data_IF_649645229969
#
_entry.id   IF_649645229969
#
_cell.length_a   1.000
_cell.length_b   1.000
_cell.length_c   1.000
_cell.angle_alpha   90.00
_cell.angle_beta   90.00
_cell.angle_gamma   90.00
#
_symmetry.space_group_name_H-M   'P 1'
#
loop_
_entity.id
_entity.type
_entity.pdbx_description
1 polymer ?
#
# COMPACT_ATOMS: atom_id res chain seq x y z
N UNK A 1 5.88 -90.43 -14.32
CA UNK A 1 4.33 -89.61 -15.48
C UNK A 1 3.44 -89.53 -14.65
N UNK A 2 3.23 -87.59 -13.93
CA UNK A 2 2.36 -87.26 -14.26
C UNK A 2 2.68 -85.59 -13.94
N UNK A 3 2.24 -84.88 -15.32
CA UNK A 3 2.21 -83.26 -14.73
C UNK A 3 1.87 -82.51 -14.20
N UNK A 4 2.27 -81.63 -13.36
CA UNK A 4 1.48 -80.41 -13.05
C UNK A 4 1.99 -78.81 -13.07
N UNK A 5 1.82 -77.82 -13.33
CA UNK A 5 0.14 -77.70 -13.36
C UNK A 5 0.88 -75.94 -13.78
N UNK A 6 -0.01 -75.11 -14.98
CA UNK A 6 0.13 -74.08 -15.20
C UNK A 6 -0.67 -73.41 -14.41
N UNK A 7 0.99 -72.46 -13.35
CA UNK A 7 0.42 -70.94 -13.02
C UNK A 7 1.45 -69.77 -13.81
N UNK A 8 0.72 -69.37 -14.61
CA UNK A 8 1.32 -68.02 -15.48
C UNK A 8 0.42 -67.28 -14.96
N UNK A 9 1.03 -66.02 -13.69
CA UNK A 9 0.08 -65.09 -13.40
C UNK A 9 -0.76 -64.45 -14.61
N UNK A 10 -1.42 -63.72 -14.42
CA UNK A 10 -2.52 -62.69 -15.49
C UNK A 10 -1.52 -61.73 -15.11
N UNK A 11 -0.47 -60.89 -15.55
CA UNK A 11 0.03 -60.08 -15.26
C UNK A 11 -1.16 -59.01 -15.90
N UNK A 12 -2.41 -58.45 -15.19
CA UNK A 12 -3.06 -57.09 -15.75
C UNK A 12 -1.69 -56.21 -15.24
N UNK A 13 -1.19 -55.53 -16.66
CA UNK A 13 -0.64 -54.27 -17.08
C UNK A 13 -2.08 -53.02 -16.72
N UNK A 14 -1.92 -52.69 -15.54
CA UNK A 14 -2.38 -51.24 -14.74
C UNK A 14 -1.87 -50.58 -16.15
N UNK A 15 -1.91 -50.12 -17.47
CA UNK A 15 -1.90 -49.12 -17.59
C UNK A 15 -2.85 -47.55 -17.07
N UNK A 16 -2.04 -47.60 -15.79
CA UNK A 16 -2.06 -45.60 -15.12
C UNK A 16 -2.04 -45.03 -16.65
N UNK A 17 -3.13 -44.34 -16.99
CA UNK A 17 -2.07 -43.08 -17.85
C UNK A 17 -1.48 -41.80 -16.83
N UNK A 18 -0.18 -42.18 -17.46
CA UNK A 18 0.87 -40.84 -16.90
C UNK A 18 -0.03 -39.79 -17.09
N UNK A 19 -1.10 -39.00 -16.14
CA UNK A 19 -1.51 -37.60 -16.65
C UNK A 19 -0.03 -37.08 -16.19
N UNK A 20 0.14 -36.59 -17.05
CA UNK A 20 1.00 -35.07 -17.33
C UNK A 20 0.57 -34.12 -16.69
N UNK A 21 0.45 -33.94 -15.17
CA UNK A 21 0.54 -32.76 -14.49
C UNK A 21 1.08 -32.21 -15.59
N UNK A 22 0.52 -31.18 -16.30
CA UNK A 22 1.24 -29.85 -16.40
C UNK A 22 1.16 -29.27 -15.35
N UNK A 23 2.30 -29.09 -15.08
CA UNK A 23 2.35 -28.29 -14.18
C UNK A 23 2.29 -27.06 -14.81
N UNK A 24 1.10 -26.61 -13.95
CA UNK A 24 0.48 -24.95 -14.17
C UNK A 24 1.80 -24.04 -13.87
N UNK A 25 2.83 -23.60 -14.83
CA UNK A 25 3.49 -22.31 -14.19
C UNK A 25 2.45 -21.59 -13.84
N UNK A 26 2.67 -20.97 -12.84
CA UNK A 26 1.66 -19.84 -12.02
C UNK A 26 1.62 -18.88 -13.34
N UNK A 27 1.04 -18.60 -14.32
CA UNK A 27 0.37 -17.57 -15.02
C UNK A 27 -0.53 -16.80 -14.63
N UNK A 28 -0.57 -15.73 -14.68
CA UNK A 28 -1.40 -14.65 -14.51
C UNK A 28 -1.74 -14.06 -16.39
N UNK A 29 -2.97 -14.42 -16.45
CA UNK A 29 -3.78 -13.14 -17.32
C UNK A 29 -5.05 -12.89 -16.72
N UNK A 30 -5.24 -11.57 -16.58
CA UNK A 30 -6.17 -11.18 -15.96
C UNK A 30 -6.08 -9.60 -15.71
N UNK A 31 -7.41 -8.76 -15.06
CA UNK A 31 -7.11 -7.79 -14.86
C UNK A 31 -6.25 -7.75 -12.95
N UNK A 32 -5.48 -6.75 -12.76
CA UNK A 32 -4.91 -6.50 -11.43
C UNK A 32 -3.79 -7.50 -11.67
N UNK A 33 -2.95 -8.04 -12.57
CA UNK A 33 -1.71 -9.24 -11.82
C UNK A 33 -0.09 -8.31 -12.02
N UNK A 34 0.59 -9.19 -11.94
CA UNK A 34 1.80 -9.02 -11.74
C UNK A 34 2.69 -8.24 -13.13
N UNK A 35 3.21 -7.15 -13.10
CA UNK A 35 3.93 -6.74 -14.15
C UNK A 35 5.42 -7.75 -14.14
N UNK A 36 5.77 -7.81 -15.29
CA UNK A 36 7.17 -8.52 -15.17
C UNK A 36 7.83 -7.67 -15.33
N UNK A 37 8.65 -7.60 -14.12
CA UNK A 37 9.26 -6.85 -13.25
C UNK A 37 10.78 -7.45 -12.44
N UNK A 38 11.48 -7.00 -12.54
CA UNK A 38 13.13 -7.79 -11.76
C UNK A 38 12.40 -6.84 -10.07
N UNK A 39 13.75 -7.46 -9.03
CA UNK A 39 13.39 -7.08 -7.54
C UNK A 39 13.98 -5.74 -7.30
N UNK A 40 14.11 -4.75 -8.40
CA UNK A 40 15.11 -3.65 -8.12
C UNK A 40 14.09 -2.44 -8.80
N UNK A 41 13.60 -3.01 -10.43
CA UNK A 41 12.49 -2.42 -10.86
C UNK A 41 10.67 -2.27 -9.09
N UNK A 42 10.52 -3.32 -8.65
CA UNK A 42 9.71 -3.79 -7.66
C UNK A 42 10.23 -2.64 -6.43
N UNK A 43 11.30 -2.57 -6.06
CA UNK A 43 11.62 -1.61 -5.06
C UNK A 43 11.94 -0.33 -5.34
N UNK A 44 12.05 0.08 -6.96
CA UNK A 44 11.53 1.17 -7.85
C UNK A 44 10.27 1.74 -7.54
N UNK A 45 9.85 0.88 -7.38
CA UNK A 45 8.01 1.36 -7.38
C UNK A 45 7.89 1.23 -6.00
N UNK A 46 8.65 0.56 -4.82
CA UNK A 46 7.88 0.81 -3.65
C UNK A 46 8.36 2.19 -3.30
N UNK A 47 9.48 2.99 -3.64
CA UNK A 47 10.58 4.08 -3.28
C UNK A 47 9.71 4.77 -3.38
N UNK A 48 8.69 5.17 -4.39
CA UNK A 48 7.74 6.32 -4.82
C UNK A 48 7.10 6.63 -3.39
N UNK A 49 6.36 5.43 -2.95
CA UNK A 49 6.00 5.60 -1.32
C UNK A 49 6.42 6.25 -0.29
N UNK A 50 7.68 5.33 -0.38
CA UNK A 50 8.80 5.76 1.06
C UNK A 50 9.22 7.39 1.09
N UNK A 51 9.22 8.01 -0.37
CA UNK A 51 9.14 9.12 -0.67
C UNK A 51 8.02 10.19 0.10
N UNK A 52 6.62 9.69 -0.81
CA UNK A 52 5.43 10.05 -0.25
C UNK A 52 5.04 10.30 1.55
N UNK A 53 6.15 9.48 2.11
CA UNK A 53 5.82 9.10 3.45
C UNK A 53 6.44 9.89 4.16
N UNK A 54 8.23 9.64 3.85
CA UNK A 54 9.03 10.70 4.45
C UNK A 54 8.56 11.98 4.32
N UNK A 55 8.26 12.33 2.96
CA UNK A 55 7.74 14.31 2.65
C UNK A 55 6.41 14.15 3.83
N UNK A 56 5.69 13.49 3.70
CA UNK A 56 4.46 13.63 4.50
C UNK A 56 4.46 13.84 6.36
N UNK A 57 5.37 13.05 6.43
CA UNK A 57 5.61 12.78 8.13
C UNK A 57 6.54 13.67 8.30
N UNK A 58 7.20 14.37 7.56
CA UNK A 58 8.69 15.10 8.22
C UNK A 58 8.17 16.43 8.11
N UNK A 59 7.16 16.57 6.98
CA UNK A 59 6.43 17.88 7.25
C UNK A 59 5.50 18.35 8.48
N UNK A 60 4.79 17.69 8.67
CA UNK A 60 3.78 17.64 9.32
C UNK A 60 3.89 17.28 10.73
N UNK A 61 5.31 16.65 10.85
CA UNK A 61 6.23 16.87 12.34
C UNK A 61 7.00 18.13 12.87
N UNK A 62 7.66 18.51 11.66
CA UNK A 62 8.55 19.64 11.74
C UNK A 62 8.49 20.67 10.75
N UNK A 63 7.86 20.53 10.01
CA UNK A 63 7.65 21.78 9.00
C UNK A 63 8.60 21.71 7.84
N UNK A 64 9.61 20.34 7.45
CA UNK A 64 10.57 20.63 6.56
C UNK A 64 10.59 19.26 6.37
N UNK A 65 10.68 19.14 4.96
CA UNK A 65 10.97 17.80 4.36
C UNK A 65 12.46 17.32 4.00
N UNK A 66 12.53 16.02 3.05
CA UNK A 66 13.33 15.25 3.15
C UNK A 66 14.97 16.36 2.97
N UNK A 67 14.78 17.59 1.74
CA UNK A 67 15.88 18.33 1.50
C UNK A 67 16.22 18.76 3.15
N UNK A 68 15.84 18.77 3.81
CA UNK A 68 16.25 19.83 5.12
C UNK A 68 16.93 18.38 6.00
N UNK A 69 17.55 17.31 5.31
CA UNK A 69 17.98 16.31 6.35
C UNK A 69 18.70 15.52 5.77
N UNK A 70 18.34 14.90 4.45
CA UNK A 70 19.20 13.87 3.61
C UNK A 70 18.92 14.36 1.91
N UNK A 71 19.29 15.51 1.44
CA UNK A 71 18.79 16.30 0.43
C UNK A 71 19.58 15.40 -0.63
N UNK A 72 20.84 14.55 -0.63
CA UNK A 72 20.84 13.31 -1.65
C UNK A 72 20.44 12.37 -2.01
N UNK A 73 19.33 11.62 -0.91
CA UNK A 73 18.20 10.63 -1.22
C UNK A 73 17.47 10.93 -2.35
N UNK A 74 17.02 12.55 -1.83
CA UNK A 74 16.12 12.93 -3.21
C UNK A 74 16.67 12.72 -4.45
N UNK A 75 17.65 12.67 -5.45
CA UNK A 75 18.54 11.97 -6.68
C UNK A 75 18.25 13.28 -7.34
N UNK A 76 18.08 14.29 -7.21
CA UNK A 76 17.59 15.57 -7.35
C UNK A 76 16.46 15.59 -8.32
N UNK A 77 15.49 14.85 -7.79
CA UNK A 77 14.44 14.91 -7.83
C UNK A 77 13.57 16.09 -7.23
N UNK A 78 12.65 16.82 -7.78
CA UNK A 78 11.83 18.10 -7.16
C UNK A 78 11.29 18.08 -6.14
N UNK A 79 11.19 18.84 -4.83
CA UNK A 79 10.38 19.45 -4.07
C UNK A 79 8.92 18.83 -3.77
N UNK A 80 8.43 18.32 -2.43
CA UNK A 80 7.09 18.68 -3.01
C UNK A 80 6.45 19.85 -2.82
N UNK A 81 4.88 19.80 -3.84
CA UNK A 81 4.10 20.85 -3.22
C UNK A 81 3.10 20.89 -2.36
N UNK A 82 3.28 21.90 -1.32
CA UNK A 82 2.49 21.95 -0.04
C UNK A 82 3.46 21.20 0.80
N UNK A 83 2.48 20.71 2.27
CA UNK A 83 3.56 20.57 3.19
C UNK A 83 3.66 21.49 4.26
N UNK A 84 3.12 21.00 5.37
CA UNK A 84 3.87 22.51 6.61
C UNK A 84 3.83 21.91 7.74
N UNK A 85 4.32 22.33 8.46
CA UNK A 85 4.07 21.59 10.26
C UNK A 85 2.37 21.74 10.40
N UNK A 86 2.15 20.50 10.82
CA UNK A 86 0.50 20.71 11.21
C UNK A 86 1.09 20.65 13.05
N UNK A 87 -0.41 21.01 13.37
CA UNK A 87 -1.02 21.60 14.95
C UNK A 87 -1.23 20.15 15.57
N UNK A 88 0.28 19.75 15.78
CA UNK A 88 -0.18 18.35 16.59
C UNK A 88 0.42 18.65 17.87
N UNK A 89 -0.25 18.04 19.15
CA UNK A 89 -0.16 17.97 20.50
C UNK A 89 1.26 16.86 20.62
N UNK A 90 1.88 16.92 21.66
CA UNK A 90 3.32 16.47 21.79
C UNK A 90 3.88 14.92 21.53
N UNK A 91 2.41 14.09 21.86
CA UNK A 91 2.38 12.97 21.45
C UNK A 91 2.63 12.39 20.02
N UNK A 92 1.58 13.24 19.56
CA UNK A 92 0.93 12.89 18.28
C UNK A 92 2.16 13.36 17.51
N UNK A 93 2.81 14.56 17.96
CA UNK A 93 4.01 15.13 17.14
C UNK A 93 5.41 14.45 16.93
N UNK A 94 5.46 13.49 17.90
CA UNK A 94 6.62 12.53 18.93
C UNK A 94 6.41 11.22 17.60
N UNK A 95 5.70 10.84 17.39
CA UNK A 95 5.07 9.38 17.03
C UNK A 95 5.55 9.91 15.50
N UNK A 96 4.71 11.16 15.19
CA UNK A 96 5.14 10.94 13.61
C UNK A 96 6.37 12.25 12.93
N UNK A 97 7.19 12.29 13.50
CA UNK A 97 8.58 12.74 13.69
C UNK A 97 9.27 11.64 13.97
N UNK A 98 8.84 10.60 14.35
CA UNK A 98 9.76 8.85 14.12
C UNK A 98 9.67 8.39 13.23
N UNK A 99 8.15 8.36 12.53
CA UNK A 99 7.84 7.46 11.15
C UNK A 99 8.62 8.51 10.10
N UNK A 100 8.78 10.12 10.48
CA UNK A 100 9.73 10.31 8.98
C UNK A 100 11.09 10.19 8.94
N UNK A 101 11.30 10.15 10.58
CA UNK A 101 12.85 9.41 10.59
C UNK A 101 13.37 8.38 9.99
N UNK A 102 12.32 6.99 10.38
CA UNK A 102 12.05 5.76 9.71
C UNK A 102 12.10 5.68 8.24
N UNK A 103 11.22 7.02 7.47
CA UNK A 103 11.39 6.45 6.00
C UNK A 103 12.29 7.14 5.26
N UNK A 104 13.26 8.10 6.45
CA UNK A 104 14.60 8.29 5.64
C UNK A 104 15.40 6.97 5.91
N UNK A 105 15.52 6.27 7.03
CA UNK A 105 15.99 5.18 6.65
C UNK A 105 15.58 4.05 5.29
N UNK A 106 14.00 3.71 5.59
CA UNK A 106 13.84 3.18 4.13
C UNK A 106 14.30 3.63 3.03
N UNK A 107 14.17 4.93 2.51
CA UNK A 107 15.01 5.43 1.49
C UNK A 107 15.95 4.96 1.18
N UNK A 108 16.85 5.21 2.11
CA UNK A 108 18.78 5.15 2.03
C UNK A 108 19.17 3.98 2.05
N UNK A 109 18.16 2.74 2.61
CA UNK A 109 18.20 1.13 2.15
C UNK A 109 18.38 0.58 0.99
N UNK A 110 17.11 1.56 0.15
CA UNK A 110 16.62 0.97 -1.26
C UNK A 110 17.68 1.42 -2.30
N UNK A 111 18.18 3.13 -1.92
CA UNK A 111 19.26 3.67 -2.73
C UNK A 111 20.58 2.65 -2.17
N UNK A 112 21.00 1.93 -1.32
CA UNK A 112 21.92 1.32 -1.04
C UNK A 112 21.83 0.27 -1.63
N UNK A 113 20.52 -0.61 -2.07
CA UNK A 113 20.72 -2.06 -2.78
C UNK A 113 20.37 -1.85 -4.01
N UNK A 114 19.84 -0.82 -4.60
CA UNK A 114 19.30 -0.56 -6.09
C UNK A 114 20.06 0.42 -6.87
N UNK A 115 20.35 1.32 -5.92
CA UNK A 115 20.95 2.51 -6.50
C UNK A 115 19.24 3.34 -6.37
N UNK A 116 18.65 3.02 -6.39
CA UNK A 116 17.17 4.37 -5.93
C UNK A 116 17.03 5.15 -7.38
N UNK A 117 15.73 5.50 -7.25
CA UNK A 117 15.04 6.51 -8.39
C UNK A 117 15.32 8.37 -7.77
N UNK A 118 15.32 9.38 -8.51
CA UNK A 118 14.97 10.90 -8.20
C UNK A 118 13.29 10.26 -8.08
N UNK A 119 13.08 11.29 -6.42
CA UNK A 119 12.14 11.63 -6.29
C UNK A 119 11.28 12.39 -7.25
N UNK A 120 9.88 11.57 -6.98
CA UNK A 120 9.12 12.07 -8.19
C UNK A 120 8.31 13.17 -7.55
N UNK A 121 7.55 13.92 -8.39
CA UNK A 121 6.86 14.82 -7.94
C UNK A 121 5.56 14.56 -7.14
N UNK A 122 5.41 15.17 -5.47
CA UNK A 122 4.82 14.64 -4.85
C UNK A 122 3.95 15.69 -4.80
N UNK A 123 2.73 15.57 -4.40
CA UNK A 123 1.56 16.56 -4.07
C UNK A 123 0.94 16.11 -2.66
N UNK A 124 2.08 16.62 -1.19
CA UNK A 124 0.87 17.12 0.07
C UNK A 124 0.53 18.25 0.44
N UNK A 125 -0.47 18.82 -0.49
CA UNK A 125 -1.15 19.98 -0.31
C UNK A 125 -2.65 19.66 0.39
N UNK A 126 -2.93 20.40 1.98
CA UNK A 126 -4.30 20.43 1.94
C UNK A 126 -4.84 20.33 0.83
N UNK A 127 -4.82 21.11 -0.26
CA UNK A 127 -5.91 21.17 -1.53
C UNK A 127 -6.27 19.88 -2.10
N UNK A 128 -5.04 18.66 -1.99
CA UNK A 128 -4.84 17.44 -2.63
C UNK A 128 -5.86 16.97 -1.71
N UNK A 129 -5.55 16.76 0.06
CA UNK A 129 -6.08 16.28 0.59
C UNK A 129 -7.28 16.49 1.25
N UNK A 130 -8.28 17.70 0.51
CA UNK A 130 -9.37 17.92 0.62
C UNK A 130 -9.93 17.21 -0.60
N UNK A 131 -9.15 16.85 -1.76
CA UNK A 131 -10.16 16.19 -3.16
C UNK A 131 -9.99 14.91 -2.64
N UNK A 132 -9.49 14.21 -2.03
CA UNK A 132 -9.30 13.06 -1.71
C UNK A 132 -10.24 12.61 -0.42
N UNK A 133 -10.61 13.31 0.11
CA UNK A 133 -11.40 13.38 1.66
C UNK A 133 -13.25 13.38 0.60
N UNK A 134 -13.37 14.82 0.26
CA UNK A 134 -14.35 14.78 -0.90
C UNK A 134 -14.75 13.56 -1.53
N UNK A 135 -14.23 13.19 -2.17
CA UNK A 135 -14.62 11.61 -2.95
C UNK A 135 -14.65 10.34 -1.82
N UNK A 136 -13.80 10.34 -0.83
CA UNK A 136 -14.07 9.43 0.14
C UNK A 136 -15.14 9.42 1.10
N UNK A 137 -15.94 10.71 1.23
CA UNK A 137 -17.16 11.21 1.34
C UNK A 137 -18.23 11.21 0.16
N UNK A 138 -17.80 11.20 -0.64
CA UNK A 138 -18.90 11.44 -2.17
C UNK A 138 -19.93 12.49 -1.74
N UNK A 139 -18.83 13.43 -1.36
CA UNK A 139 -19.83 15.01 -1.67
C UNK A 139 -18.72 15.87 -0.73
N UNK A 140 -18.05 17.40 -1.57
CA UNK A 140 -17.95 18.24 -1.14
C UNK A 140 -17.69 18.29 0.39
N UNK A 141 -16.88 18.49 1.06
CA UNK A 141 -16.76 18.54 2.67
C UNK A 141 -16.82 20.43 2.83
N UNK A 142 -17.56 20.68 3.55
CA UNK A 142 -17.48 22.52 3.94
C UNK A 142 -16.66 22.57 5.75
N UNK A 143 -15.94 22.79 5.96
CA UNK A 143 -14.81 23.38 5.13
C UNK A 143 -14.21 22.46 4.20
N UNK A 144 -12.96 22.63 3.41
CA UNK A 144 -12.73 21.54 2.97
C UNK A 144 -11.38 21.03 3.32
N UNK A 145 -11.50 20.06 3.65
CA UNK A 145 -10.35 19.21 5.10
C UNK A 145 -9.16 19.23 4.40
N UNK A 146 -7.93 19.82 5.57
CA UNK A 146 -7.10 19.98 5.82
C UNK A 146 -6.45 19.23 6.72
N UNK A 147 -5.20 18.35 6.45
CA UNK A 147 -4.95 17.23 7.72
C UNK A 147 -3.67 18.31 8.48
N UNK A 148 -3.38 19.11 8.25
CA UNK A 148 -2.76 20.32 9.32
C UNK A 148 -3.14 20.76 10.35
N UNK A 149 -4.37 20.86 10.34
CA UNK A 149 -5.01 21.55 11.41
C UNK A 149 -4.95 21.22 12.64
N UNK A 150 -5.19 20.05 12.66
CA UNK A 150 -5.18 19.42 14.17
C UNK A 150 -4.75 18.15 14.18
N UNK A 151 -4.52 16.95 15.19
CA UNK A 151 -4.15 15.62 15.57
C UNK A 151 -5.43 15.00 14.97
N UNK A 152 -6.65 14.79 14.73
CA UNK A 152 -7.51 14.00 14.47
C UNK A 152 -7.60 14.01 12.64
N UNK A 153 -7.30 15.35 12.18
CA UNK A 153 -7.47 15.09 10.78
C UNK A 153 -6.00 14.97 10.25
N UNK A 154 -5.08 15.01 11.01
CA UNK A 154 -3.51 14.76 10.48
C UNK A 154 -3.52 13.48 10.04
N UNK A 155 -4.12 12.10 11.73
CA UNK A 155 -4.22 10.96 11.90
C UNK A 155 -4.74 10.23 11.22
N UNK A 156 -6.42 11.05 10.49
CA UNK A 156 -7.26 10.62 9.38
C UNK A 156 -6.02 10.41 7.98
N UNK A 157 -5.40 11.39 8.08
CA UNK A 157 -4.47 11.51 6.24
C UNK A 157 -3.82 10.42 6.68
N UNK A 158 -3.00 10.39 7.66
CA UNK A 158 -1.94 8.98 7.69
C UNK A 158 -2.50 8.35 7.12
N UNK A 159 -3.65 7.31 8.29
CA UNK A 159 -4.62 6.13 7.89
C UNK A 159 -4.97 6.39 6.17
N UNK A 160 -4.55 6.94 5.68
CA UNK A 160 -4.99 6.89 3.90
C UNK A 160 -3.83 6.79 3.27
N UNK A 161 -2.11 6.50 3.35
CA UNK A 161 -1.51 6.69 3.24
C UNK A 161 -0.73 5.27 3.25
N UNK A 162 0.28 5.01 4.82
CA UNK A 162 0.85 3.67 4.72
C UNK A 162 0.32 2.27 3.96
N UNK A 163 -0.32 2.50 5.05
CA UNK A 163 -1.31 0.91 4.26
C UNK A 163 -1.12 0.65 3.11
N UNK A 164 -1.18 1.54 2.01
CA UNK A 164 -1.01 1.19 0.44
C UNK A 164 0.38 0.59 0.50
N UNK A 165 0.99 1.40 0.98
CA UNK A 165 2.91 0.88 0.83
C UNK A 165 3.19 -0.38 1.42
N UNK A 166 2.55 -0.84 2.49
CA UNK A 166 2.50 -2.02 3.53
C UNK A 166 1.36 -2.95 2.69
N UNK A 167 0.89 -2.76 1.83
CA UNK A 167 0.19 -3.85 1.10
C UNK A 167 0.67 -4.18 0.20
N UNK A 168 1.64 -2.75 -0.77
CA UNK A 168 2.84 -3.35 -1.93
C UNK A 168 3.95 -4.64 -1.42
N UNK A 169 3.89 -4.05 -0.46
CA UNK A 169 5.10 -5.28 0.45
C UNK A 169 4.69 -6.54 -0.04
N UNK A 170 3.71 -6.44 0.95
CA UNK A 170 2.74 -8.12 0.83
C UNK A 170 2.31 -8.61 -0.34
N UNK A 171 2.16 -7.94 -2.33
CA UNK A 171 1.65 -8.16 -3.21
C UNK A 171 3.34 -8.33 -4.04
N UNK A 172 4.19 -7.44 -3.56
CA UNK A 172 5.49 -7.86 -4.00
C UNK A 172 6.47 -9.17 -3.82
N UNK A 173 6.16 -9.42 -2.32
CA UNK A 173 6.52 -10.43 -1.59
C UNK A 173 6.95 -11.77 -2.81
N UNK A 174 5.81 -12.19 -2.99
CA UNK A 174 6.35 -13.75 -4.13
C UNK A 174 6.74 -13.27 -4.96
N UNK A 175 6.80 -12.22 -5.97
CA UNK A 175 7.25 -11.76 -6.82
C UNK A 175 8.93 -11.87 -6.41
N UNK A 176 9.85 -11.84 -5.57
CA UNK A 176 10.92 -11.21 -5.55
C UNK A 176 11.81 -12.77 -5.06
N UNK A 177 13.07 -12.63 -6.33
CA UNK A 177 14.01 -13.94 -6.80
C UNK A 177 14.84 -14.03 -5.40
N UNK A 178 15.78 -12.69 -5.08
CA UNK A 178 16.45 -13.00 -4.31
C UNK A 178 16.34 -12.83 -3.05
N UNK A 179 17.17 -13.63 -2.27
CA UNK A 179 16.88 -13.85 -0.54
C UNK A 179 17.25 -12.45 -0.36
N UNK A 180 17.87 -11.52 -0.56
CA UNK A 180 18.56 -10.63 -0.01
C UNK A 180 17.28 -9.75 0.09
N UNK A 181 16.81 -9.56 -1.41
CA UNK A 181 15.37 -8.67 -1.37
C UNK A 181 14.23 -8.52 -0.85
N UNK A 182 13.83 -10.26 -0.81
CA UNK A 182 13.05 -10.67 0.65
C UNK A 182 13.34 -10.56 1.63
N UNK A 183 14.43 -10.75 2.71
CA UNK A 183 15.15 -10.10 3.61
C UNK A 183 14.59 -8.42 3.74
N UNK A 184 15.10 -7.78 2.80
CA UNK A 184 15.09 -6.37 2.97
C UNK A 184 13.52 -5.72 2.76
N UNK A 185 12.62 -6.83 1.93
CA UNK A 185 10.94 -6.23 2.35
C UNK A 185 10.37 -6.77 3.48
N UNK A 186 10.83 -7.91 3.86
CA UNK A 186 10.72 -9.04 5.27
C UNK A 186 10.55 -7.55 6.53
N UNK A 187 11.89 -6.95 6.40
CA UNK A 187 12.68 -5.39 7.17
C UNK A 187 11.56 -4.49 7.60
N UNK A 188 11.46 -3.89 6.33
CA UNK A 188 10.93 -2.76 5.64
C UNK A 188 9.29 -3.23 6.56
N UNK A 189 8.53 -4.09 5.96
CA UNK A 189 7.01 -4.42 6.02
C UNK A 189 7.13 -4.66 7.39
N UNK A 190 7.98 -5.09 8.16
CA UNK A 190 7.89 -4.82 9.59
C UNK A 190 7.48 -3.59 10.22
N UNK A 191 8.50 -2.66 9.98
CA UNK A 191 8.00 -1.16 10.32
C UNK A 191 6.87 -0.63 10.03
N UNK A 192 6.62 -0.72 8.35
CA UNK A 192 5.66 -0.44 7.94
C UNK A 192 4.03 -1.15 8.33
N UNK A 193 3.98 -2.55 9.52
CA UNK A 193 3.12 -2.92 9.97
C UNK A 193 3.00 -2.23 11.21
N UNK A 194 4.24 -1.88 12.15
CA UNK A 194 3.91 -1.15 13.37
C UNK A 194 3.29 0.29 13.17
N UNK A 195 4.05 1.22 12.44
CA UNK A 195 3.20 2.24 11.70
C UNK A 195 2.03 2.10 11.42
N UNK A 196 1.06 1.40 10.66
CA UNK A 196 -0.30 1.01 10.66
C UNK A 196 -0.85 0.75 11.54
N UNK A 197 -0.49 -0.06 12.59
CA UNK A 197 -0.77 -0.38 13.73
C UNK A 197 -1.13 0.80 15.14
N UNK A 198 0.00 1.47 14.97
CA UNK A 198 0.09 2.64 16.13
C UNK A 198 -1.01 3.86 15.37
N UNK A 199 -1.37 3.90 13.90
CA UNK A 199 -1.88 4.48 13.35
C UNK A 199 -3.94 4.50 13.94
N UNK A 200 -3.78 2.78 13.37
CA UNK A 200 -4.91 2.81 13.69
C UNK A 200 -4.98 2.76 15.24
N UNK A 201 -4.76 1.77 16.05
CA UNK A 201 -4.98 2.28 17.28
C UNK A 201 -5.07 3.80 18.19
N UNK A 202 -4.13 4.67 17.92
CA UNK A 202 -3.99 6.28 17.80
C UNK A 202 -6.00 6.33 17.71
N UNK A 203 -6.40 6.16 16.45
CA UNK A 203 -7.80 6.55 15.91
C UNK A 203 -9.10 5.52 16.22
N UNK A 204 -8.76 4.44 16.82
CA UNK A 204 -9.42 2.90 17.60
C UNK A 204 -9.86 3.65 18.46
N UNK A 205 -9.33 4.98 19.46
CA UNK A 205 -9.28 5.10 20.54
C UNK A 205 -10.36 6.34 20.71
N UNK A 206 -9.96 6.98 19.57
CA UNK A 206 -10.87 8.24 19.16
C UNK A 206 -12.11 7.90 18.43
N UNK A 207 -12.72 6.35 18.06
CA UNK A 207 -13.41 6.38 16.74
C UNK A 207 -14.94 6.99 16.96
N UNK A 208 -15.22 7.31 17.98
CA UNK A 208 -16.88 7.82 18.40
C UNK A 208 -16.80 9.22 18.21
N UNK A 209 -15.75 10.00 18.74
CA UNK A 209 -15.16 11.41 18.72
C UNK A 209 -15.39 11.86 17.01
N UNK A 210 -16.42 12.75 16.94
CA UNK A 210 -16.37 13.66 15.80
C UNK A 210 -15.29 14.14 15.34
N UNK A 211 -15.44 14.63 13.87
CA UNK A 211 -14.04 15.34 13.38
C UNK A 211 -14.42 16.42 12.93
N UNK A 212 -14.55 17.30 13.95
CA UNK A 212 -14.81 18.98 13.75
C UNK A 212 -14.25 19.61 12.53
N UNK A 213 -15.09 20.18 11.85
CA UNK A 213 -16.74 20.74 11.99
C UNK A 213 -17.55 19.79 10.80
N UNK A 214 -17.48 18.13 10.60
CA UNK A 214 -17.89 17.58 10.33
C UNK A 214 -18.90 16.58 11.15
N UNK A 215 -19.95 16.45 11.19
CA UNK A 215 -20.96 15.89 11.38
C UNK A 215 -20.53 14.47 11.44
N UNK A 216 -19.35 13.71 11.06
CA UNK A 216 -18.79 12.53 10.65
C UNK A 216 -18.14 11.94 11.71
N UNK A 217 -17.48 11.12 12.85
CA UNK A 217 -16.84 10.19 13.21
C UNK A 217 -15.65 9.91 12.79
N UNK A 218 -14.77 9.70 13.41
CA UNK A 218 -13.60 9.09 13.33
C UNK A 218 -13.53 7.79 12.53
N UNK A 219 -14.52 7.14 13.12
CA UNK A 219 -15.06 5.24 12.56
C UNK A 219 -15.54 5.88 10.82
N UNK A 220 -16.27 6.03 11.10
CA UNK A 220 -16.77 6.75 9.95
C UNK A 220 -16.37 7.29 8.45
N UNK A 221 -15.29 8.17 8.72
CA UNK A 221 -14.19 8.78 8.00
C UNK A 221 -13.27 7.31 7.89
N UNK A 222 -12.96 6.61 8.46
CA UNK A 222 -11.88 5.29 8.04
C UNK A 222 -12.77 4.79 7.78
N UNK A 223 -13.73 4.11 7.32
CA UNK A 223 -14.52 3.64 6.60
C UNK A 223 -14.99 4.33 5.14
N UNK A 224 -15.26 5.14 4.69
CA UNK A 224 -14.78 5.95 3.75
C UNK A 224 -13.97 5.88 3.39
N UNK A 225 -13.11 6.18 3.81
CA UNK A 225 -11.02 6.13 3.09
C UNK A 225 -11.39 4.72 2.98
N UNK A 226 -11.96 3.38 3.87
CA UNK A 226 -11.48 2.58 3.09
C UNK A 226 -11.83 1.56 2.10
N UNK A 227 -13.18 2.48 2.08
CA UNK A 227 -14.20 2.09 0.73
C UNK A 227 -13.84 2.89 -0.72
N UNK A 228 -12.99 3.73 -0.40
CA UNK A 228 -12.49 4.52 -1.28
C UNK A 228 -11.20 4.01 -2.06
N UNK A 229 -10.42 3.83 -1.33
CA UNK A 229 -9.22 2.52 -2.03
C UNK A 229 -9.30 1.39 -2.34
N UNK A 230 -10.47 0.56 -1.77
CA UNK A 230 -11.14 -0.91 -2.44
C UNK A 230 -12.05 -0.23 -3.99
N UNK A 231 -12.81 0.57 -4.08
CA UNK A 231 -13.28 1.22 -5.45
C UNK A 231 -11.94 2.22 -6.38
N UNK A 232 -10.76 2.43 -5.89
CA UNK A 232 -10.03 2.97 -6.91
C UNK A 232 -9.33 1.81 -7.04
N UNK A 233 -8.70 0.88 -6.25
CA UNK A 233 -8.29 -0.56 -6.96
C UNK A 233 -8.44 -1.06 -7.49
N UNK A 234 -10.06 -1.87 -7.71
CA UNK A 234 -10.81 -2.40 -8.41
C UNK A 234 -10.59 -4.13 -8.68
N UNK A 235 -9.77 -4.37 -7.07
CA UNK A 235 -9.39 -5.78 -7.51
C UNK A 235 -10.11 -6.23 -5.94
N UNK A 236 -11.23 -5.92 -5.81
CA UNK A 236 -11.93 -6.18 -4.34
C UNK A 236 -11.61 -5.69 -3.25
N UNK A 237 -11.87 -5.99 -2.18
CA UNK A 237 -12.12 -5.66 -0.97
C UNK A 237 -10.69 -6.11 -0.51
N UNK A 238 -9.70 -5.10 -0.08
CA UNK A 238 -8.54 -5.53 0.85
C UNK A 238 -7.89 -4.43 1.53
N UNK A 239 -9.14 -3.57 2.77
CA UNK A 239 -8.64 -2.73 3.54
C UNK A 239 -10.32 -2.77 3.98
N UNK A 240 -10.23 -2.41 4.81
CA UNK A 240 -11.19 -2.34 6.02
C UNK A 240 -11.32 -1.02 7.22
N UNK A 241 -11.95 -0.45 7.48
CA UNK A 241 -12.35 0.86 8.45
C UNK A 241 -11.50 0.10 10.00
N UNK A 242 -11.87 0.59 10.82
CA UNK A 242 -11.09 0.66 12.41
C UNK A 242 -12.40 -0.30 13.16
N UNK A 243 -13.88 -0.70 12.68
CA UNK A 243 -15.00 -1.48 12.97
C UNK A 243 -15.37 -1.72 11.83
N UNK A 244 -15.64 -3.39 12.06
CA UNK A 244 -16.65 -3.86 11.28
C UNK A 244 -17.55 -4.61 11.47
N UNK A 245 -18.34 -5.04 10.94
CA UNK A 245 -19.04 -6.05 11.31
C UNK A 245 -18.76 -7.58 11.65
N UNK A 246 -19.22 -7.87 13.01
CA UNK A 246 -18.92 -9.27 13.54
C UNK A 246 -18.02 -10.50 12.19
N UNK A 247 -19.07 -10.56 11.37
CA UNK A 247 -18.74 -11.41 10.55
C UNK A 247 -17.41 -11.50 9.32
N UNK A 248 -17.04 -10.09 9.64
CA UNK A 248 -15.81 -9.52 8.78
C UNK A 248 -14.56 -9.93 9.94
N UNK A 249 -14.31 -9.10 11.28
CA UNK A 249 -13.84 -9.51 12.28
C UNK A 249 -13.17 -10.41 12.69
N UNK A 250 -12.37 -11.09 13.27
CA UNK A 250 -11.29 -12.10 13.85
C UNK A 250 -11.74 -13.06 13.92
N UNK A 251 -11.71 -14.04 13.16
CA UNK A 251 -12.32 -15.40 14.07
C UNK A 251 -14.17 -15.37 14.04
N UNK A 252 -14.10 -14.26 12.99
CA UNK A 252 -16.15 -13.74 13.21
C UNK A 252 -16.67 -13.98 14.33
N UNK A 253 -15.31 -13.14 15.50
CA UNK A 253 -15.96 -13.03 16.85
C UNK A 253 -15.95 -11.29 17.80
N UNK A 254 -14.98 -10.59 17.20
CA UNK A 254 -15.19 -9.07 16.88
C UNK A 254 -15.09 -8.27 16.24
N UNK A 255 -15.78 -6.97 16.68
CA UNK A 255 -16.30 -5.78 15.82
C UNK A 255 -15.29 -4.91 15.36
N UNK A 256 -14.10 -5.30 15.96
CA UNK A 256 -12.59 -4.04 16.39
C UNK A 256 -11.70 -5.05 15.53
N UNK A 257 -11.10 -3.64 14.48
CA UNK A 257 -10.38 -4.16 12.67
C UNK A 257 -9.40 -3.08 13.36
N UNK A 258 -8.43 -2.90 14.43
CA UNK A 258 -7.14 -2.00 14.72
C UNK A 258 -6.18 -3.03 13.84
N UNK A 259 -6.12 -4.00 13.34
CA UNK A 259 -4.89 -4.60 12.61
C UNK A 259 -5.95 -5.32 10.88
N UNK A 260 -5.55 -4.36 9.86
CA UNK A 260 -6.58 -5.19 8.82
C UNK A 260 -6.13 -6.04 8.17
N UNK A 261 -7.02 -6.84 8.13
CA UNK A 261 -6.34 -8.40 7.56
C UNK A 261 -7.47 -9.36 7.12
N UNK A 262 -6.96 -10.30 6.02
CA UNK A 262 -7.90 -11.32 5.58
C UNK A 262 -8.77 -12.50 6.48
N UNK A 263 -9.32 -13.35 6.27
CA UNK A 263 -10.12 -14.03 7.50
C UNK A 263 -9.33 -15.15 7.70
N UNK A 264 -7.65 -15.35 7.15
CA UNK A 264 -6.68 -15.97 7.49
C UNK A 264 -5.79 -15.04 8.84
N UNK A 265 -6.11 -13.59 8.93
CA UNK A 265 -5.61 -12.48 9.38
C UNK A 265 -3.96 -12.37 8.41
N UNK A 266 -4.30 -12.19 7.23
CA UNK A 266 -3.01 -12.25 6.65
C UNK A 266 -3.21 -10.75 5.76
N UNK A 267 -2.37 -9.98 5.99
CA UNK A 267 -2.30 -8.52 5.63
C UNK A 267 -2.57 -9.11 3.90
N UNK A 268 -3.39 -7.75 3.21
CA UNK A 268 -4.11 -7.67 1.96
C UNK A 268 -2.58 -7.54 0.90
N UNK A 269 -2.33 -8.12 -0.41
CA UNK A 269 -1.50 -7.78 -1.31
C UNK A 269 -2.25 -6.72 -2.20
N UNK A 270 -1.68 -5.81 -2.81
CA UNK A 270 -1.88 -5.08 -3.59
C UNK A 270 -0.93 -5.26 -4.47
N UNK A 271 -1.24 -4.98 -6.27
CA UNK A 271 -0.47 -5.19 -7.04
C UNK A 271 0.25 -3.43 -7.23
N UNK A 272 0.99 -3.23 -8.28
CA UNK A 272 1.62 -2.11 -8.72
C UNK A 272 0.20 -0.88 -9.16
N UNK A 273 -0.49 -2.07 -10.36
CA UNK A 273 -1.52 -1.34 -10.88
C UNK A 273 -2.73 -0.48 -9.68
N UNK A 274 -3.22 -1.52 -8.75
CA UNK A 274 -3.86 -1.53 -7.73
C UNK A 274 -3.56 0.04 -7.01
N UNK A 275 -2.29 0.05 -6.52
CA UNK A 275 -1.11 1.26 -5.80
C UNK A 275 -1.19 2.52 -6.60
N UNK A 276 -1.58 2.65 -8.09
CA UNK A 276 -1.01 3.41 -8.36
C UNK A 276 -2.49 3.96 -8.81
N UNK A 277 -3.55 3.26 -8.85
CA UNK A 277 -4.98 4.08 -9.40
C UNK A 277 -5.41 4.79 -8.11
N UNK A 278 -4.60 4.30 -6.66
CA UNK A 278 -5.20 4.67 -5.63
C UNK A 278 -3.94 6.40 -5.40
N UNK A 279 -3.04 5.91 -5.57
CA UNK A 279 -2.01 7.74 -5.10
C UNK A 279 -2.50 8.30 -5.88
N UNK A 280 -2.93 7.84 -7.35
CA UNK A 280 -3.46 8.65 -8.21
C UNK A 280 -4.72 9.43 -8.00
N UNK A 281 -5.56 8.65 -7.19
CA UNK A 281 -6.88 9.29 -6.59
C UNK A 281 -7.98 9.05 -8.33
N UNK A 282 -7.49 8.38 -9.09
CA UNK A 282 -8.00 8.20 -10.35
C UNK A 282 -8.93 7.15 -10.69
N UNK A 283 -8.18 5.79 -10.10
CA UNK A 283 -9.07 4.82 -10.41
C UNK A 283 -8.72 4.05 -11.48
N UNK A 284 -7.52 4.73 -12.25
CA UNK A 284 -6.67 4.69 -13.38
C UNK A 284 -5.44 5.05 -13.41
N UNK A 285 -4.33 3.82 -13.53
CA UNK A 285 -3.02 3.73 -13.47
C UNK A 285 -2.49 4.32 -14.49
N UNK A 286 -2.80 4.52 -15.30
CA UNK A 286 -2.61 5.42 -16.54
C UNK A 286 -3.22 6.88 -16.76
N UNK A 287 -3.47 7.13 -15.63
CA UNK A 287 -4.07 8.94 -15.55
C UNK A 287 -3.35 9.39 -14.25
N UNK A 288 -2.07 10.20 -13.80
CA UNK A 288 -1.32 10.35 -12.62
C UNK A 288 -2.34 12.05 -12.33
N UNK A 289 -2.37 11.93 -11.36
CA UNK A 289 -2.99 12.80 -10.22
C UNK A 289 -2.87 12.81 -8.70
N UNK A 290 -3.94 13.07 -7.60
CA UNK A 290 -3.45 12.68 -6.60
C UNK A 290 -2.30 13.07 -5.67
N UNK A 291 -1.47 12.30 -5.05
CA UNK A 291 -0.36 12.49 -4.34
C UNK A 291 1.33 12.41 -5.57
N UNK A 292 0.71 12.09 -6.82
CA UNK A 292 1.62 11.96 -7.68
C UNK A 292 0.74 12.53 -9.22
N UNK A 293 1.25 14.16 -8.93
CA UNK A 293 0.27 14.60 -10.24
C UNK A 293 1.11 14.78 -11.58
N UNK A 294 2.55 14.07 -11.41
CA UNK A 294 3.44 14.21 -12.82
C UNK A 294 3.60 12.27 -12.89
N UNK A 295 3.18 11.65 -12.17
CA UNK A 295 2.95 10.14 -12.26
C UNK A 295 4.52 9.79 -11.22
N UNK A 296 4.17 8.20 -10.71
CA UNK A 296 5.34 7.56 -9.93
C UNK A 296 6.71 7.75 -10.74
N UNK A 297 7.65 7.36 -10.30
CA UNK A 297 8.70 7.01 -11.16
C UNK A 297 9.20 5.29 -11.33
N UNK A 298 10.15 5.26 -11.55
CA UNK A 298 11.07 4.08 -11.59
C UNK A 298 10.33 3.23 -13.47
N UNK A 299 10.44 1.98 -13.63
CA UNK A 299 10.49 1.55 -14.64
C UNK A 299 8.63 1.00 -14.52
N UNK A 300 8.41 0.31 -13.63
CA UNK A 300 6.95 -0.07 -13.40
C UNK A 300 6.20 1.30 -13.37
N UNK A 301 6.42 2.30 -12.95
CA UNK A 301 5.32 2.99 -13.41
C UNK A 301 5.02 3.93 -14.38
N UNK A 302 7.26 3.91 -15.17
CA UNK A 302 6.68 4.86 -16.26
C UNK A 302 6.05 3.78 -17.35
N UNK A 303 6.46 2.60 -17.54
CA UNK A 303 5.68 1.80 -18.32
C UNK A 303 3.93 1.81 -18.31
N UNK A 304 3.00 1.78 -17.25
CA UNK A 304 2.10 2.32 -17.07
C UNK A 304 1.68 3.69 -17.63
N UNK A 305 2.53 4.58 -18.09
CA UNK A 305 2.44 6.26 -18.56
C UNK A 305 2.57 5.95 -19.86
N UNK A 306 3.62 5.33 -20.06
CA UNK A 306 3.98 5.10 -21.67
C UNK A 306 3.68 4.74 -22.83
N UNK A 307 3.47 3.41 -22.10
CA UNK A 307 3.11 2.07 -22.77
C UNK A 307 1.73 2.01 -23.53
N UNK A 308 1.47 1.96 -24.45
CA UNK A 308 0.32 1.90 -25.17
C UNK A 308 -0.06 0.61 -25.50
N UNK A 309 0.30 -0.45 -25.25
CA UNK A 309 0.12 -1.84 -25.24
C UNK A 309 -0.49 -2.05 -23.60
N UNK A 310 -0.57 -0.87 -22.63
CA UNK A 310 -0.95 -1.71 -21.71
C UNK A 310 -2.25 -0.36 -21.42
N UNK A 311 -2.28 0.60 -22.02
CA UNK A 311 -3.42 1.42 -22.38
C UNK A 311 -5.02 0.82 -22.98
N UNK A 312 -4.81 -0.34 -23.83
CA UNK A 312 -5.82 -0.62 -24.33
C UNK A 312 -6.04 -2.41 -23.83
N UNK A 313 -5.62 -2.54 -22.53
CA UNK A 313 -6.65 -3.53 -21.86
C UNK A 313 -7.49 -2.76 -20.89
#
# INVERSE_FOLDING_TARGET
MATPSTLCCAILLFLFPLQFMATTTPSCPGDCEPIDADDNDRFHFAQNLEFLEAEFFLHGALGKGLDAFEPELAKGGPPPIGGRRANLDYLTRRIIEEFGYQEIGHNREIVRRTGGIPRPLIDISSQNFAKLFDKAAGYNLDPPFDPYEDPIKYMLAVYAIPYVGLNGYVGTTPCLKRFSSKQLVAGLLGVEAGQDAVTREWLYKKGDEKVEPYDITVVEFTNMISGLRNELGKCGIKDEGLIVPKELGAENRTTSNVLSADPNSLSYPRTPQEILRIVYSTGNEHRPGGFFPKGANGRIAREYLYNDQLRGL
#
